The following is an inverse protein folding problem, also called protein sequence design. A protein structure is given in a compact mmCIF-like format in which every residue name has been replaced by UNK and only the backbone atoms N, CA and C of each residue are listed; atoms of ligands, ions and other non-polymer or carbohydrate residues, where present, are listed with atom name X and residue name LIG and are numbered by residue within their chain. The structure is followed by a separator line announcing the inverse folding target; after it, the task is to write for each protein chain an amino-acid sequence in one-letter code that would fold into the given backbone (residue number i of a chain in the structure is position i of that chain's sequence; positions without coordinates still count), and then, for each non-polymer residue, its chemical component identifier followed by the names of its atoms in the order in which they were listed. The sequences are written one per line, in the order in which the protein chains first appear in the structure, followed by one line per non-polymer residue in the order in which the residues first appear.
data_IF_822449656974
#
_entry.id   IF_822449656974
#
_cell.length_a   1.000
_cell.length_b   1.000
_cell.length_c   1.000
_cell.angle_alpha   90.00
_cell.angle_beta   90.00
_cell.angle_gamma   90.00
#
_symmetry.space_group_name_H-M   'P 1'
#
loop_
_entity.id
_entity.type
_entity.pdbx_description
1 polymer ?
#
# COMPACT_ATOMS: atom_id res chain seq x y z
N UNK A 1 -12.36 7.18 16.76
CA UNK A 1 -12.23 8.17 15.89
C UNK A 1 -11.75 7.72 14.79
N UNK A 2 -12.31 8.01 13.93
CA UNK A 2 -11.68 8.33 12.21
C UNK A 2 -10.87 9.40 11.69
N UNK A 3 -9.62 9.00 11.82
CA UNK A 3 -8.43 9.89 11.65
C UNK A 3 -9.04 10.19 9.95
N UNK A 4 -8.89 11.66 9.23
CA UNK A 4 -9.30 12.21 8.20
C UNK A 4 -7.96 12.59 7.58
N UNK A 5 -7.26 11.12 6.90
CA UNK A 5 -5.95 11.20 6.03
C UNK A 5 -6.39 11.57 4.49
N UNK A 6 -5.51 12.41 3.88
CA UNK A 6 -5.70 12.90 2.94
C UNK A 6 -5.04 12.20 1.15
N UNK A 7 -3.79 11.20 2.78
CA UNK A 7 -3.16 10.57 1.10
C UNK A 7 -2.60 9.50 2.74
N UNK A 8 -2.21 7.70 1.93
CA UNK A 8 -1.18 6.93 2.43
C UNK A 8 -0.17 7.00 1.89
N UNK A 9 1.04 6.49 2.65
CA UNK A 9 2.36 6.54 1.41
C UNK A 9 2.85 4.92 1.93
N UNK A 10 3.35 4.28 1.01
CA UNK A 10 3.78 2.94 1.52
C UNK A 10 4.76 2.82 0.52
N UNK A 11 5.32 1.57 1.23
CA UNK A 11 6.61 0.91 -0.37
C UNK A 11 5.92 -0.37 -0.85
N UNK A 12 6.14 -0.09 -2.10
CA UNK A 12 6.00 -1.45 -2.47
C UNK A 12 5.94 -3.40 -2.36
N UNK A 13 7.02 -3.18 -1.50
CA UNK A 13 7.11 -5.00 -0.80
C UNK A 13 7.45 -4.62 0.38
N UNK A 14 6.76 -5.91 1.08
CA UNK A 14 7.44 -5.77 2.78
C UNK A 14 8.30 -6.41 2.45
N UNK A 15 9.04 -7.28 3.99
CA UNK A 15 10.10 -7.94 4.51
C UNK A 15 10.17 -9.51 3.55
N UNK A 16 9.17 -9.94 3.08
CA UNK A 16 9.41 -11.41 2.52
C UNK A 16 9.86 -11.25 0.90
N UNK A 17 9.99 -12.82 0.61
CA UNK A 17 11.27 -13.16 -0.64
C UNK A 17 10.79 -13.06 -1.74
N UNK A 18 9.26 -12.56 -1.72
CA UNK A 18 8.52 -12.49 -3.24
C UNK A 18 9.54 -11.80 -4.11
N UNK A 19 9.85 -12.32 -5.27
CA UNK A 19 10.74 -12.20 -6.58
C UNK A 19 9.53 -12.02 -7.50
N UNK A 20 9.57 -10.80 -8.43
CA UNK A 20 8.53 -10.79 -9.59
C UNK A 20 7.43 -10.31 -9.14
N UNK A 21 6.73 -9.80 -8.40
CA UNK A 21 5.66 -9.42 -7.81
C UNK A 21 6.27 -7.65 -8.25
N UNK A 22 5.07 -7.22 -8.35
CA UNK A 22 5.19 -5.62 -8.92
C UNK A 22 4.65 -4.97 -7.15
N UNK A 23 3.88 -5.70 -6.55
CA UNK A 23 3.05 -5.54 -5.68
C UNK A 23 3.04 -6.42 -4.58
N UNK A 24 2.93 -6.34 -3.33
CA UNK A 24 3.09 -7.31 -1.90
C UNK A 24 1.44 -6.90 -1.93
N UNK A 25 1.34 -8.24 -1.35
CA UNK A 25 -0.19 -8.59 -0.63
C UNK A 25 -0.75 -7.76 0.00
N UNK A 26 0.09 -6.64 1.24
CA UNK A 26 -0.53 -5.72 1.88
C UNK A 26 -0.86 -4.44 0.93
N UNK A 27 0.10 -3.95 0.47
CA UNK A 27 0.17 -3.00 -0.96
C UNK A 27 -0.91 -2.94 -1.90
N UNK A 28 -1.46 -4.01 -2.22
CA UNK A 28 -2.36 -4.34 -2.85
C UNK A 28 -3.65 -3.88 -2.15
N UNK A 29 -3.85 -4.70 -1.11
CA UNK A 29 -5.01 -4.41 -0.17
C UNK A 29 -5.79 -3.30 0.35
N UNK A 30 -4.21 -2.64 0.58
CA UNK A 30 -4.53 -1.33 0.82
C UNK A 30 -4.93 -0.29 -0.22
N UNK A 31 -4.11 -0.11 -1.52
CA UNK A 31 -4.25 0.28 -2.20
C UNK A 31 -6.08 0.00 -3.54
N UNK A 32 -6.68 -0.88 -3.20
CA UNK A 32 -8.31 -1.44 -3.27
C UNK A 32 -8.67 -1.25 -2.26
N UNK A 33 -8.56 -0.87 -0.94
CA UNK A 33 -9.29 -0.59 0.25
C UNK A 33 -9.45 0.70 1.02
N UNK A 34 -8.74 1.18 0.66
CA UNK A 34 -9.08 2.99 1.10
C UNK A 34 -9.68 3.75 0.39
N UNK A 35 -10.08 4.64 1.60
CA UNK A 35 -11.58 5.86 1.25
C UNK A 35 -9.98 7.37 0.64
N UNK A 36 -8.68 6.86 0.73
CA UNK A 36 -8.77 8.02 0.41
C UNK A 36 -7.02 7.52 -0.68
N UNK A 37 -6.55 8.56 -1.55
CA UNK A 37 -5.14 8.04 -2.19
C UNK A 37 -4.45 7.35 -1.32
N UNK A 38 -3.70 6.70 -2.65
CA UNK A 38 -2.32 5.58 -2.10
C UNK A 38 -0.95 5.59 -3.23
N UNK A 39 -0.61 6.86 -2.56
CA UNK A 39 1.04 6.73 -3.25
C UNK A 39 1.86 4.88 -2.68
N UNK A 40 2.29 4.49 -3.78
CA UNK A 40 3.27 3.44 -3.73
C UNK A 40 4.79 3.78 -4.43
N UNK A 41 5.53 3.58 -3.74
CA UNK A 41 7.40 3.78 -3.83
C UNK A 41 7.75 2.92 -4.12
N UNK A 42 8.76 2.56 -5.08
CA UNK A 42 9.23 1.39 -5.35
C UNK A 42 10.68 1.31 -4.51
#
# INVERSE_FOLDING_TARGET
MEENYQLIIMGSRGLGNIKGLLLGSVSQKVSQLSHCPVLIIK
#
